data_IF_289799874599
#
_entry.id   IF_289799874599
#
_cell.length_a   1.000
_cell.length_b   1.000
_cell.length_c   1.000
_cell.angle_alpha   90.00
_cell.angle_beta   90.00
_cell.angle_gamma   90.00
#
_symmetry.space_group_name_H-M   'P 1'
#
loop_
_entity.id
_entity.type
_entity.pdbx_description
1 polymer ?
#
# COMPACT_ATOMS: atom_id res chain seq x y z
N UNK A 1 9.16 30.36 8.60
CA UNK A 1 8.67 29.76 7.40
C UNK A 1 7.82 28.25 7.86
N UNK A 2 6.79 28.92 8.66
CA UNK A 2 6.19 27.47 9.04
C UNK A 2 4.46 27.08 8.11
N UNK A 3 4.92 28.03 7.46
CA UNK A 3 2.86 28.42 6.60
C UNK A 3 2.87 27.20 5.57
N UNK A 4 4.64 27.17 4.77
CA UNK A 4 4.34 26.19 3.36
C UNK A 4 3.96 24.65 3.78
N UNK A 5 5.15 23.88 4.92
CA UNK A 5 4.95 23.01 5.22
C UNK A 5 3.51 22.23 5.75
N UNK A 6 2.63 23.01 6.62
CA UNK A 6 1.57 23.11 6.57
C UNK A 6 0.70 22.55 5.76
N UNK A 7 0.28 23.61 4.43
CA UNK A 7 -0.15 23.63 3.68
C UNK A 7 0.21 22.69 2.95
N UNK A 8 1.65 21.87 2.51
CA UNK A 8 1.51 20.55 1.68
C UNK A 8 1.54 19.48 2.51
N UNK A 9 1.36 19.52 4.02
CA UNK A 9 0.91 18.37 5.05
C UNK A 9 -0.83 17.61 4.26
N UNK A 10 -1.15 18.95 4.12
CA UNK A 10 -2.97 18.88 4.29
C UNK A 10 -3.38 18.45 2.92
N UNK A 11 -1.93 18.72 1.47
CA UNK A 11 -2.57 17.88 0.25
C UNK A 11 -2.44 16.64 -0.16
N UNK A 12 -1.40 15.81 0.57
CA UNK A 12 -0.53 14.77 0.21
C UNK A 12 -1.23 13.95 1.32
N UNK A 13 -1.55 14.42 2.44
CA UNK A 13 -1.79 13.53 3.51
C UNK A 13 -3.32 12.45 3.16
N UNK A 14 -5.05 13.49 2.34
CA UNK A 14 -5.55 12.96 1.83
C UNK A 14 -5.84 12.07 0.96
N UNK A 15 -4.58 12.19 -0.30
CA UNK A 15 -3.88 11.15 -1.56
C UNK A 15 -3.30 9.86 -0.66
N UNK A 16 -2.98 10.27 0.23
CA UNK A 16 -2.33 9.07 0.63
C UNK A 16 -3.37 7.66 1.10
N UNK A 17 -4.17 9.23 2.12
CA UNK A 17 -5.29 7.60 2.96
C UNK A 17 -6.35 6.99 1.67
N UNK A 18 -6.73 7.62 0.85
CA UNK A 18 -7.56 7.35 -0.23
C UNK A 18 -6.91 6.40 -1.08
N UNK A 19 -5.30 6.35 -1.54
CA UNK A 19 -4.76 5.16 -1.95
C UNK A 19 -4.74 4.50 -1.01
N UNK A 20 -4.00 4.17 -0.12
CA UNK A 20 -4.41 3.33 0.70
C UNK A 20 -5.42 2.48 1.27
N UNK A 21 -6.73 2.95 0.95
CA UNK A 21 -7.85 2.56 1.21
C UNK A 21 -7.88 1.61 -0.29
N UNK A 22 -8.00 2.20 -1.06
CA UNK A 22 -8.10 1.27 -2.09
C UNK A 22 -7.29 0.67 -2.58
N UNK A 23 -5.95 0.08 -2.54
CA UNK A 23 -5.38 -0.75 -2.23
C UNK A 23 -5.58 -1.73 -1.47
N UNK A 24 -5.82 -1.39 -0.20
CA UNK A 24 -6.20 -2.27 1.18
C UNK A 24 -7.32 -3.16 0.56
N UNK A 25 -8.11 -2.48 0.08
CA UNK A 25 -9.86 -3.71 -0.58
C UNK A 25 -9.40 -4.51 -1.44
N UNK A 26 -8.62 -3.69 -2.67
CA UNK A 26 -8.34 -4.66 -3.79
C UNK A 26 -7.08 -5.73 -3.61
N UNK A 27 -6.18 -5.55 -2.65
CA UNK A 27 -5.20 -6.82 -2.06
C UNK A 27 -5.75 -7.85 -1.06
N UNK A 28 -6.94 -7.42 -0.16
CA UNK A 28 -7.67 -8.23 0.47
C UNK A 28 -8.51 -9.20 -0.08
N UNK A 29 -9.24 -8.85 -1.18
CA UNK A 29 -10.08 -9.42 -2.35
C UNK A 29 -9.04 -10.40 -3.03
N UNK A 30 -7.67 -10.21 -3.65
CA UNK A 30 -6.73 -11.33 -3.92
C UNK A 30 -5.80 -12.17 -2.83
N UNK A 31 -6.62 -12.10 -1.27
CA UNK A 31 -5.98 -12.96 -0.14
C UNK A 31 -4.19 -12.22 -0.51
N UNK A 32 -3.73 -10.68 -0.49
CA UNK A 32 -2.83 -10.36 0.11
C UNK A 32 -3.20 -9.87 1.23
N UNK A 33 -3.46 -10.15 2.16
CA UNK A 33 -3.62 -10.17 3.76
C UNK A 33 -2.33 -9.22 4.26
N UNK A 34 -0.88 -9.07 4.07
CA UNK A 34 0.26 -8.33 4.50
C UNK A 34 0.21 -6.98 3.97
N UNK A 35 0.01 -7.06 2.38
CA UNK A 35 0.13 -6.12 1.63
C UNK A 35 -1.47 -4.90 2.17
N UNK A 36 -2.72 -5.53 2.66
CA UNK A 36 -3.44 -5.15 3.18
C UNK A 36 -3.30 -4.30 4.71
N UNK A 37 -2.46 -5.14 5.10
CA UNK A 37 -2.54 -4.87 6.34
C UNK A 37 -1.81 -3.11 6.86
N UNK A 38 -0.29 -3.48 5.63
CA UNK A 38 0.37 -2.22 5.81
C UNK A 38 0.11 -1.37 5.25
N UNK A 39 -1.53 -0.92 4.11
CA UNK A 39 -1.81 0.04 4.14
C UNK A 39 -2.88 0.52 4.88
N UNK A 40 -3.44 -0.43 5.90
CA UNK A 40 -4.08 -0.08 7.09
C UNK A 40 -3.39 0.51 8.05
N UNK A 41 -1.97 0.27 8.75
CA UNK A 41 -0.96 0.94 8.93
C UNK A 41 -0.28 2.44 8.41
N UNK A 42 -0.34 2.87 6.98
CA UNK A 42 -0.11 3.76 6.03
C UNK A 42 -1.69 4.81 6.33
N UNK A 43 -2.81 4.33 6.72
CA UNK A 43 -4.01 5.24 6.90
C UNK A 43 -3.88 5.74 8.65
N UNK A 44 -3.34 4.85 9.47
CA UNK A 44 -3.40 5.49 10.47
C UNK A 44 -2.00 6.36 10.89
N UNK A 45 -1.04 6.36 10.14
CA UNK A 45 0.34 6.82 9.97
C UNK A 45 0.38 8.24 9.74
N UNK A 46 -0.72 8.47 8.45
CA UNK A 46 -0.96 9.62 7.78
C UNK A 46 -2.74 10.11 8.48
N UNK A 47 -3.19 9.76 9.78
CA UNK A 47 -4.10 10.03 10.16
C UNK A 47 -3.70 11.36 11.30
N UNK A 48 -2.47 10.49 11.83
CA UNK A 48 -1.03 10.79 12.80
C UNK A 48 -0.27 12.14 12.58
N UNK A 49 -0.21 12.43 11.12
CA UNK A 49 0.52 13.15 10.20
C UNK A 49 2.37 13.08 10.20
N UNK A 50 2.63 12.38 10.29
CA UNK A 50 3.68 11.81 10.05
C UNK A 50 4.34 11.54 8.37
N UNK A 51 4.80 12.65 8.41
CA UNK A 51 4.63 12.32 6.86
C UNK A 51 5.87 11.28 6.99
N UNK A 52 7.66 11.38 8.02
CA UNK A 52 8.25 11.02 7.55
C UNK A 52 8.09 9.36 7.85
N UNK A 53 7.73 8.60 8.75
CA UNK A 53 6.79 7.61 8.92
C UNK A 53 6.14 7.02 7.85
N UNK A 54 5.07 7.92 7.35
CA UNK A 54 4.63 7.39 6.31
C UNK A 54 5.24 6.95 4.76
N UNK A 55 6.00 8.01 4.64
CA UNK A 55 7.21 7.52 3.34
C UNK A 55 8.01 6.31 3.52
N UNK A 56 8.69 6.04 4.97
CA UNK A 56 8.95 4.52 5.43
C UNK A 56 8.18 3.04 4.93
N UNK A 57 6.84 3.55 5.43
CA UNK A 57 6.02 2.98 5.00
C UNK A 57 5.07 2.74 3.54
N UNK A 58 5.65 3.76 2.64
CA UNK A 58 5.47 3.63 1.30
C UNK A 58 6.18 2.17 0.43
N UNK A 59 7.60 2.42 0.83
CA UNK A 59 8.60 1.57 0.21
C UNK A 59 8.48 0.60 0.98
N UNK A 60 7.74 -0.21 2.36
CA UNK A 60 7.79 -1.35 2.27
C UNK A 60 6.45 -1.88 1.64
N UNK A 61 5.24 -1.29 1.37
CA UNK A 61 4.59 -1.07 0.52
C UNK A 61 4.76 -1.72 -0.61
N UNK A 62 5.69 -0.87 -1.14
CA UNK A 62 5.81 -1.32 -2.81
C UNK A 62 6.61 -2.20 -2.83
N UNK A 63 7.59 -2.68 -1.87
CA UNK A 63 8.32 -4.26 -1.63
C UNK A 63 7.24 -5.50 -1.08
N UNK A 64 6.68 -5.23 -0.49
CA UNK A 64 5.05 -5.94 -0.54
C UNK A 64 4.31 -6.13 -1.62
N UNK A 65 4.38 -5.46 -2.76
CA UNK A 65 3.53 -5.30 -3.78
C UNK A 65 4.17 -5.91 -4.90
N UNK A 66 5.28 -5.81 -4.87
CA UNK A 66 6.35 -6.75 -5.61
C UNK A 66 6.27 -8.16 -5.58
N UNK A 67 6.26 -8.37 -4.19
CA UNK A 67 6.28 -9.89 -3.71
C UNK A 67 5.02 -10.65 -3.89
N UNK A 68 3.97 -10.06 -3.37
CA UNK A 68 2.23 -10.07 -3.62
C UNK A 68 1.99 -10.70 -5.26
N UNK A 69 2.81 -9.69 -6.14
CA UNK A 69 2.60 -9.88 -7.66
C UNK A 69 3.83 -10.86 -8.19
N UNK A 70 4.61 -11.27 -7.80
CA UNK A 70 5.56 -12.46 -8.24
C UNK A 70 4.60 -13.69 -7.76
N UNK A 71 4.04 -13.78 -6.78
CA UNK A 71 3.41 -15.11 -6.02
C UNK A 71 2.13 -15.04 -6.70
N UNK A 72 1.26 -14.19 -6.98
CA UNK A 72 0.29 -14.32 -8.18
C UNK A 72 0.70 -14.80 -9.95
N UNK A 73 1.97 -14.20 -10.11
CA UNK A 73 2.38 -14.82 -11.80
C UNK A 73 2.72 -15.71 -11.42
N UNK A 74 3.76 -16.56 -10.24
CA UNK A 74 3.68 -17.85 -10.26
C UNK A 74 2.79 -18.69 -10.44
N UNK A 75 1.37 -18.74 -9.59
CA UNK A 75 0.44 -19.20 -9.18
C UNK A 75 -0.31 -19.17 -11.37
N UNK A 76 -0.11 -17.85 -11.71
CA UNK A 76 -0.46 -18.28 -13.04
C UNK A 76 0.39 -19.14 -13.85
N UNK A 77 1.20 -19.26 -13.88
CA UNK A 77 2.57 -20.13 -15.11
C UNK A 77 2.18 -21.56 -14.44
N UNK A 78 1.52 -21.86 -13.01
CA UNK A 78 1.43 -23.28 -12.41
C UNK A 78 0.03 -23.52 -13.00
N UNK A 79 -0.74 -22.64 -13.45
CA UNK A 79 -2.28 -23.03 -14.22
C UNK A 79 -2.17 -23.67 -15.72
N UNK A 80 -1.24 -23.14 -16.25
CA UNK A 80 -0.82 -23.75 -17.13
C UNK A 80 -0.28 -25.09 -17.87
N UNK A 81 0.08 -26.22 -16.45
CA UNK A 81 1.15 -27.29 -16.24
C UNK A 81 -0.41 -28.26 -15.98
N UNK A 82 -1.40 -27.39 -15.39
CA UNK A 82 -2.08 -28.87 -15.00
C UNK A 82 -3.43 -29.18 -15.66
N UNK A 83 -3.52 -28.57 -17.22
CA UNK A 83 -4.59 -29.02 -18.39
C UNK A 83 -3.88 -30.50 -18.29
N UNK A 84 -4.71 -31.43 -17.65
CA UNK A 84 -4.57 -33.06 -17.98
C UNK A 84 -6.01 -33.60 -19.05
#
# INVERSE_FOLDING_TARGET
MIGNEKKRLNWIVPIWLTTSHSIKSSSANVGALQLSKKCREMEVLGEQGDVDAVKEMMEEISDEFVAVRSALLDELAGVEQTTV
#
